data_IF_126825992896
#
_entry.id   IF_126825992896
#
_cell.length_a   1.000
_cell.length_b   1.000
_cell.length_c   1.000
_cell.angle_alpha   90.00
_cell.angle_beta   90.00
_cell.angle_gamma   90.00
#
_symmetry.space_group_name_H-M   'P 1'
#
loop_
_entity.id
_entity.type
_entity.pdbx_description
1 polymer ?
#
# COMPACT_ATOMS: atom_id res chain seq x y z
N UNK A 1 0.99 -2.51 23.81
CA UNK A 1 0.69 -3.37 22.57
C UNK A 1 2.42 -4.07 21.74
N UNK A 2 1.94 -5.73 21.95
CA UNK A 2 3.36 -6.67 21.78
C UNK A 2 4.66 -5.45 20.81
N UNK A 3 4.35 -5.26 19.60
CA UNK A 3 4.89 -4.18 18.87
C UNK A 3 5.40 -3.42 19.33
N UNK A 4 4.95 -1.78 19.98
CA UNK A 4 5.71 -1.12 20.57
C UNK A 4 6.65 -1.65 21.13
N UNK A 5 6.77 -2.84 22.26
CA UNK A 5 7.30 -3.29 23.54
C UNK A 5 8.57 -3.70 22.71
N UNK A 6 8.78 -4.42 21.08
CA UNK A 6 9.82 -4.44 20.41
C UNK A 6 10.72 -3.99 19.83
N UNK A 7 9.73 -2.60 19.29
CA UNK A 7 10.53 -1.23 18.55
C UNK A 7 11.37 -0.70 20.33
N UNK A 8 10.44 -0.71 20.97
CA UNK A 8 11.38 0.39 22.18
C UNK A 8 12.79 -0.43 22.50
N UNK A 9 12.52 -1.97 22.74
CA UNK A 9 14.29 -2.86 22.49
C UNK A 9 14.98 -2.45 21.39
N UNK A 10 13.97 -2.47 20.60
CA UNK A 10 15.30 -1.99 19.48
C UNK A 10 16.06 -0.52 19.30
N UNK A 11 15.14 0.41 19.36
CA UNK A 11 15.71 1.67 20.20
C UNK A 11 16.56 1.63 21.68
N UNK A 12 16.24 0.75 21.88
CA UNK A 12 17.11 1.22 23.30
C UNK A 12 18.79 0.24 23.01
N UNK A 13 18.53 -0.82 22.34
CA UNK A 13 19.65 -1.79 21.56
C UNK A 13 20.70 -0.91 20.62
N UNK A 14 19.84 0.28 20.14
CA UNK A 14 20.75 0.63 18.78
C UNK A 14 21.47 2.33 19.29
N UNK A 15 20.86 2.82 20.38
CA UNK A 15 20.88 3.83 21.26
C UNK A 15 20.07 4.63 20.45
N UNK A 16 19.26 4.96 20.16
CA UNK A 16 18.89 5.22 18.73
C UNK A 16 17.92 6.41 19.52
N UNK A 17 17.86 7.70 19.31
CA UNK A 17 17.31 8.73 20.15
C UNK A 17 16.12 9.15 19.43
N UNK A 18 16.15 9.09 18.25
CA UNK A 18 14.58 9.29 17.52
C UNK A 18 13.36 8.63 18.41
N UNK A 19 12.56 9.91 18.24
CA UNK A 19 11.14 9.26 18.83
C UNK A 19 10.61 8.43 17.48
N UNK A 20 9.46 7.77 18.38
CA UNK A 20 8.41 6.42 17.29
C UNK A 20 7.27 6.89 17.90
N UNK A 21 6.29 7.10 17.67
CA UNK A 21 4.85 7.07 17.93
C UNK A 21 4.25 5.71 17.61
N UNK A 22 3.64 5.33 18.21
CA UNK A 22 3.02 4.29 17.79
C UNK A 22 1.19 4.37 17.78
N UNK A 23 0.09 4.39 16.58
CA UNK A 23 -1.09 4.44 16.64
C UNK A 23 -1.81 3.70 16.65
N UNK A 24 -2.64 2.94 17.49
CA UNK A 24 -3.39 1.98 17.69
C UNK A 24 -4.95 2.22 17.14
N UNK A 25 -4.89 2.58 15.42
CA UNK A 25 -6.17 2.67 14.94
C UNK A 25 -6.16 2.29 13.46
N UNK A 26 -7.09 1.77 12.74
CA UNK A 26 -7.43 2.02 11.57
C UNK A 26 -6.54 3.15 10.81
N UNK A 27 -5.69 3.07 9.42
CA UNK A 27 -5.84 4.10 8.87
C UNK A 27 -6.40 5.04 8.45
N UNK A 28 -7.18 4.40 8.25
CA UNK A 28 -8.75 5.12 7.27
C UNK A 28 -9.33 5.66 8.50
N UNK A 29 -9.77 5.74 9.62
CA UNK A 29 -9.67 6.40 10.97
C UNK A 29 -9.37 7.07 11.90
N UNK A 30 -7.90 7.13 11.21
CA UNK A 30 -7.04 8.04 12.20
C UNK A 30 -6.96 9.52 11.70
N UNK A 31 -6.62 10.58 12.67
CA UNK A 31 -6.77 11.84 12.74
C UNK A 31 -5.01 11.90 12.07
N UNK A 32 -4.76 12.24 10.90
CA UNK A 32 -3.56 13.01 10.69
C UNK A 32 -3.34 14.28 11.17
N UNK A 33 -4.35 14.95 11.50
CA UNK A 33 -4.10 16.57 11.41
C UNK A 33 -3.05 17.40 12.04
N UNK A 34 -2.71 16.60 12.96
CA UNK A 34 -1.47 16.87 13.82
C UNK A 34 -0.18 16.68 13.13
N UNK A 35 -0.02 16.30 11.91
CA UNK A 35 1.08 15.72 11.32
C UNK A 35 1.16 16.82 9.67
N UNK A 36 0.04 17.86 9.68
CA UNK A 36 0.09 18.24 8.27
C UNK A 36 1.51 19.01 8.21
N UNK A 37 1.88 18.97 6.93
CA UNK A 37 3.45 19.28 6.28
C UNK A 37 4.52 18.95 6.95
N UNK A 38 4.30 17.87 7.84
CA UNK A 38 5.37 17.47 8.57
C UNK A 38 6.40 16.26 7.91
N UNK A 39 5.63 15.08 6.96
CA UNK A 39 6.80 14.44 6.77
C UNK A 39 7.33 14.28 4.94
N UNK A 40 8.48 13.95 5.10
CA UNK A 40 9.17 13.43 4.27
C UNK A 40 8.85 12.64 3.25
N UNK A 41 8.39 12.03 3.76
CA UNK A 41 8.25 10.47 2.79
C UNK A 41 6.86 9.89 4.51
N UNK A 42 6.07 9.38 3.52
CA UNK A 42 5.17 8.56 3.45
C UNK A 42 5.27 7.08 3.11
N UNK A 43 5.17 5.90 3.63
CA UNK A 43 5.32 4.71 3.33
C UNK A 43 3.91 4.08 3.75
N UNK A 44 3.72 2.99 3.32
CA UNK A 44 2.83 1.86 3.43
C UNK A 44 2.98 0.74 2.14
N UNK A 45 2.36 -0.15 2.84
CA UNK A 45 2.50 -1.71 2.36
C UNK A 45 1.06 -1.94 3.00
N UNK A 46 -0.13 -1.52 2.29
CA UNK A 46 -1.54 -1.85 3.05
C UNK A 46 -1.60 -3.57 2.87
N UNK A 47 -2.23 -4.16 3.65
CA UNK A 47 -3.40 -5.82 3.45
C UNK A 47 -3.30 -5.63 2.20
N UNK A 48 -3.62 -6.70 1.39
CA UNK A 48 -3.53 -7.30 -0.11
C UNK A 48 -5.43 -7.56 -0.25
N UNK A 49 -6.46 -6.36 0.09
CA UNK A 49 -7.72 -6.74 0.15
C UNK A 49 -7.89 -8.18 1.05
N UNK A 50 -8.26 -9.03 0.47
CA UNK A 50 -9.09 -10.64 1.60
C UNK A 50 -7.56 -11.46 1.08
N UNK A 51 -6.61 -11.48 0.60
CA UNK A 51 -5.80 -12.16 0.91
C UNK A 51 -4.86 -12.07 2.09
N UNK A 52 -4.82 -11.04 2.40
CA UNK A 52 -3.59 -11.44 3.98
C UNK A 52 -4.68 -10.94 4.88
N UNK A 53 -4.79 -12.21 5.92
CA UNK A 53 -6.31 -11.79 6.86
C UNK A 53 -5.26 -12.44 7.88
N UNK A 54 -4.33 -11.45 8.40
CA UNK A 54 -4.26 -11.19 9.91
C UNK A 54 -4.88 -11.98 10.98
N UNK A 55 -5.89 -11.00 11.19
CA UNK A 55 -6.87 -11.59 12.27
C UNK A 55 -8.17 -11.30 11.67
N UNK A 56 -9.51 -12.12 12.59
CA UNK A 56 -10.94 -11.57 12.28
C UNK A 56 -11.72 -10.35 12.92
N UNK A 57 -10.39 -9.40 13.39
CA UNK A 57 -11.27 -8.47 14.43
C UNK A 57 -12.03 -7.59 13.28
N UNK A 58 -13.06 -6.79 14.08
CA UNK A 58 -13.88 -6.11 12.93
C UNK A 58 -13.21 -4.79 12.51
N UNK A 59 -12.00 -4.52 13.16
CA UNK A 59 -11.22 -3.47 12.59
C UNK A 59 -10.23 -3.95 11.02
N UNK A 60 -10.28 -5.36 11.12
CA UNK A 60 -9.13 -5.45 10.34
C UNK A 60 -10.44 -4.61 8.54
N UNK A 61 -9.12 -4.74 8.08
CA UNK A 61 -9.85 -4.32 6.26
C UNK A 61 -10.90 -4.74 5.55
N UNK A 62 -10.60 -6.37 5.19
CA UNK A 62 -11.08 -7.52 5.01
C UNK A 62 -12.46 -7.51 5.36
N UNK A 63 -12.48 -7.78 6.90
CA UNK A 63 -13.48 -7.78 7.69
C UNK A 63 -14.66 -6.70 7.12
N UNK A 64 -14.09 -5.32 7.57
CA UNK A 64 -15.19 -4.14 7.44
C UNK A 64 -15.32 -4.45 5.86
N UNK A 65 -14.73 -4.27 5.19
CA UNK A 65 -15.21 -3.83 3.71
C UNK A 65 -15.40 -5.65 2.55
N UNK A 66 -16.08 -5.63 2.45
CA UNK A 66 -16.44 -7.35 1.36
C UNK A 66 -16.21 -7.45 -0.19
N UNK A 67 -16.17 -6.11 -0.69
CA UNK A 67 -16.04 -5.85 -1.54
C UNK A 67 -14.89 -5.74 -2.36
N UNK A 68 -13.74 -5.65 -3.50
CA UNK A 68 -13.29 -4.58 -3.87
C UNK A 68 -13.38 -3.59 -4.19
N UNK A 69 -14.44 -2.92 -4.52
CA UNK A 69 -15.08 -1.31 -4.45
C UNK A 69 -14.76 -0.66 -3.55
N UNK A 70 -15.84 -1.91 -2.39
CA UNK A 70 -15.50 -1.03 -0.74
C UNK A 70 -14.23 -1.07 -0.36
N UNK A 71 -13.38 -2.06 -0.45
CA UNK A 71 -12.25 -1.70 0.00
C UNK A 71 -11.50 -0.93 -0.72
N UNK A 72 -11.26 -0.41 -1.77
CA UNK A 72 -10.91 0.29 -2.80
C UNK A 72 -11.10 1.93 -2.09
N UNK A 73 -12.56 1.79 -2.21
CA UNK A 73 -13.00 3.41 -1.60
C UNK A 73 -12.94 4.03 -0.27
N UNK A 74 -13.50 2.85 0.62
CA UNK A 74 -13.57 3.03 2.08
C UNK A 74 -12.86 2.69 2.86
N UNK A 75 -11.60 1.95 2.52
CA UNK A 75 -10.45 1.86 2.70
C UNK A 75 -9.07 2.26 2.40
N UNK A 76 -8.87 1.92 1.21
CA UNK A 76 -7.30 2.19 0.88
C UNK A 76 -7.41 4.07 0.22
N UNK A 77 -8.25 4.24 -0.29
CA UNK A 77 -8.64 5.69 -1.35
C UNK A 77 -8.81 6.61 0.14
N UNK A 78 -9.29 6.32 1.31
CA UNK A 78 -9.93 7.14 2.39
C UNK A 78 -8.63 7.08 3.37
N UNK A 79 -7.86 6.42 3.55
CA UNK A 79 -6.56 6.06 3.95
C UNK A 79 -5.13 7.01 3.27
N UNK A 80 -5.45 7.60 2.19
CA UNK A 80 -4.49 8.17 0.87
C UNK A 80 -5.06 9.63 1.36
N UNK A 81 -6.12 10.00 1.37
CA UNK A 81 -7.00 10.90 1.27
C UNK A 81 -6.06 11.92 2.47
N UNK A 82 -6.54 11.33 3.24
CA UNK A 82 -6.36 11.27 4.98
C UNK A 82 -5.01 11.42 5.38
N UNK A 83 -4.07 10.65 4.99
CA UNK A 83 -2.51 10.87 5.26
C UNK A 83 -2.09 11.75 4.22
N UNK A 84 -2.33 12.11 3.26
CA UNK A 84 -1.57 13.01 2.05
C UNK A 84 -1.30 14.56 2.44
N UNK A 85 -2.43 15.14 3.02
CA UNK A 85 -1.56 16.25 4.10
C UNK A 85 -1.08 16.62 4.73
N UNK A 86 -0.61 15.45 5.60
CA UNK A 86 0.51 15.03 6.30
C UNK A 86 2.33 15.46 5.51
N UNK A 87 1.72 15.00 4.22
CA UNK A 87 2.68 15.32 3.15
C UNK A 87 3.18 16.61 3.06
N UNK A 88 4.50 16.77 3.64
CA UNK A 88 5.52 18.30 3.04
C UNK A 88 5.69 18.51 1.72
N UNK A 89 5.35 19.41 1.03
CA UNK A 89 5.55 20.07 -0.10
C UNK A 89 6.98 19.76 -0.58
N UNK A 90 7.12 18.48 -1.58
CA UNK A 90 8.09 18.22 -2.43
C UNK A 90 8.79 16.74 -1.48
N UNK A 91 7.71 16.47 -0.68
CA UNK A 91 8.10 15.03 0.37
C UNK A 91 6.96 13.95 -0.84
N UNK A 92 7.18 12.56 -0.32
CA UNK A 92 6.66 11.92 -1.18
C UNK A 92 6.02 10.27 -0.58
N UNK A 93 4.87 10.25 -1.57
CA UNK A 93 3.61 8.62 -0.87
C UNK A 93 4.15 7.86 -1.70
N UNK A 94 4.71 6.69 -0.77
CA UNK A 94 5.09 5.42 -1.41
C UNK A 94 4.20 4.29 -1.21
N UNK A 95 3.67 3.80 -1.88
CA UNK A 95 3.01 2.55 -1.94
C UNK A 95 3.20 1.73 -2.53
N UNK A 96 3.31 0.48 -1.41
CA UNK A 96 3.66 -0.89 -2.14
C UNK A 96 2.61 -1.84 -1.95
N UNK A 97 2.02 -1.93 -3.21
CA UNK A 97 0.76 -2.66 -3.23
C UNK A 97 0.72 -3.09 -4.81
N UNK A 98 0.23 -4.34 -5.70
CA UNK A 98 -0.01 -4.77 -6.46
C UNK A 98 -1.82 -5.58 -6.31
N UNK A 99 -1.86 -6.01 -7.91
CA UNK A 99 -3.64 -6.25 -8.32
C UNK A 99 -3.10 -7.40 -7.39
N UNK A 100 -4.50 -7.92 -7.13
CA UNK A 100 -4.30 -9.54 -6.60
C UNK A 100 -5.66 -10.78 -7.39
N UNK A 101 -4.97 -11.79 -7.61
CA UNK A 101 -5.89 -12.52 -8.07
C UNK A 101 -6.75 -13.29 -6.63
N UNK A 102 -8.03 -13.12 -7.09
CA UNK A 102 -9.21 -13.64 -5.89
C UNK A 102 -9.66 -14.86 -6.39
N UNK A 103 -8.77 -15.77 -6.63
CA UNK A 103 -9.25 -16.86 -6.92
C UNK A 103 -9.49 -18.06 -5.44
N UNK A 104 -9.81 -17.49 -4.53
CA UNK A 104 -10.00 -18.05 -2.96
C UNK A 104 -11.55 -18.67 -3.28
N UNK A 105 -11.99 -19.96 -3.04
CA UNK A 105 -12.78 -20.12 -2.80
C UNK A 105 -13.87 -19.65 -1.92
N UNK A 106 -15.22 -19.27 -2.14
CA UNK A 106 -15.86 -18.61 -1.54
C UNK A 106 -16.38 -17.39 -2.02
N UNK A 107 -15.34 -16.58 -2.93
CA UNK A 107 -16.00 -15.24 -3.35
C UNK A 107 -16.29 -15.39 -5.17
N UNK A 108 -17.63 -14.21 -5.25
CA UNK A 108 -18.23 -13.67 -6.28
C UNK A 108 -17.35 -13.40 -7.09
N UNK A 109 -16.08 -12.90 -7.37
CA UNK A 109 -15.45 -12.49 -8.42
C UNK A 109 -13.87 -13.46 -8.39
N UNK A 110 -14.38 -14.05 -9.97
CA UNK A 110 -12.90 -14.84 -10.07
C UNK A 110 -12.12 -13.81 -10.85
N UNK A 111 -11.12 -13.45 -10.49
CA UNK A 111 -9.69 -13.87 -11.48
C UNK A 111 -8.88 -12.09 -10.88
N UNK A 112 -8.47 -11.55 -11.78
CA UNK A 112 -7.50 -10.13 -11.30
C UNK A 112 -8.28 -9.08 -10.65
N UNK A 113 -8.36 -8.88 -9.47
CA UNK A 113 -9.08 -7.53 -8.46
C UNK A 113 -7.98 -6.49 -8.72
N UNK A 114 -8.57 -5.16 -9.56
CA UNK A 114 -7.81 -4.03 -9.88
C UNK A 114 -8.04 -3.16 -8.57
N UNK A 115 -6.44 -3.00 -8.36
CA UNK A 115 -5.87 -1.96 -7.12
C UNK A 115 -5.06 -0.93 -7.14
N UNK A 116 -4.27 -1.43 -8.21
CA UNK A 116 -3.14 -0.43 -8.76
C UNK A 116 -3.71 0.86 -9.57
N UNK A 117 -4.60 0.83 -10.47
CA UNK A 117 -5.09 1.54 -11.52
C UNK A 117 -5.99 2.61 -10.49
N UNK A 118 -7.20 1.80 -9.81
CA UNK A 118 -7.90 2.75 -8.76
C UNK A 118 -7.34 4.17 -7.92
N UNK A 119 -6.08 3.04 -7.61
CA UNK A 119 -5.40 3.81 -6.71
C UNK A 119 -4.77 5.04 -7.37
N UNK A 120 -3.99 4.31 -8.05
CA UNK A 120 -3.22 5.46 -9.27
C UNK A 120 -4.11 6.73 -9.44
N UNK A 121 -5.10 6.76 -10.41
CA UNK A 121 -6.33 7.48 -10.84
C UNK A 121 -7.11 8.18 -9.68
N UNK A 122 -7.18 7.94 -8.54
CA UNK A 122 -7.35 8.60 -7.24
C UNK A 122 -6.60 10.11 -6.38
N UNK A 123 -5.46 8.96 -6.74
CA UNK A 123 -4.01 10.12 -6.21
C UNK A 123 -3.87 11.53 -7.34
N UNK A 124 -4.08 10.84 -8.61
CA UNK A 124 -4.11 11.70 -9.42
C UNK A 124 -4.95 12.85 -9.56
N UNK A 125 -6.32 12.77 -9.23
CA UNK A 125 -6.84 13.66 -8.68
C UNK A 125 -6.64 14.86 -7.42
N UNK A 126 -5.72 14.77 -7.12
CA UNK A 126 -5.70 15.56 -6.01
C UNK A 126 -4.35 17.22 -6.92
N UNK A 127 -5.11 17.80 -6.70
CA UNK A 127 -4.01 19.24 -7.62
C UNK A 127 -2.94 19.36 -7.06
N UNK A 128 -1.96 19.04 -6.09
CA UNK A 128 -0.70 18.71 -5.89
C UNK A 128 0.22 17.84 -5.59
N UNK A 129 -0.75 16.73 -6.80
CA UNK A 129 -0.18 15.47 -7.22
C UNK A 129 0.63 15.41 -8.18
N UNK A 130 2.42 14.73 -8.18
CA UNK A 130 2.89 14.18 -9.57
C UNK A 130 3.49 13.01 -9.38
N UNK A 131 2.83 12.31 -10.50
CA UNK A 131 3.74 10.54 -10.37
C UNK A 131 4.83 10.91 -10.81
N UNK A 132 5.46 10.20 -9.60
CA UNK A 132 7.05 9.39 -10.13
C UNK A 132 7.62 8.60 -11.31
N UNK A 133 6.98 7.85 -10.94
CA UNK A 133 6.74 6.20 -11.65
C UNK A 133 6.69 5.54 -10.50
N UNK A 134 7.34 4.21 -10.96
CA UNK A 134 6.81 2.90 -10.00
C UNK A 134 8.54 2.48 -9.91
N UNK A 135 8.71 1.47 -8.64
CA UNK A 135 9.89 1.15 -8.45
C UNK A 135 9.78 -0.62 -8.30
N UNK A 136 10.29 -1.11 -8.66
CA UNK A 136 10.04 -2.92 -8.51
C UNK A 136 10.93 -3.52 -7.26
N UNK A 137 10.32 -3.69 -6.82
CA UNK A 137 10.80 -4.65 -5.18
C UNK A 137 10.87 -6.12 -5.77
N UNK A 138 12.35 -6.69 -6.06
CA UNK A 138 12.45 -8.02 -5.81
C UNK A 138 12.07 -8.76 -5.06
N UNK A 139 10.76 -10.19 -5.78
CA UNK A 139 10.57 -10.73 -4.63
C UNK A 139 10.88 -12.06 -4.88
N UNK A 140 11.84 -12.65 -3.77
CA UNK A 140 12.00 -14.19 -3.89
C UNK A 140 10.72 -15.07 -4.20
N UNK A 141 10.87 -15.68 -5.39
CA UNK A 141 9.93 -16.66 -6.68
C UNK A 141 9.58 -17.58 -5.01
N UNK A 142 8.15 -17.83 -4.85
CA UNK A 142 7.64 -18.39 -3.69
C UNK A 142 7.29 -19.81 -4.67
N UNK A 143 7.64 -21.00 -3.80
CA UNK A 143 8.44 -22.49 -4.14
C UNK A 143 7.00 -22.91 -5.39
N UNK A 144 5.41 -22.24 -5.22
CA UNK A 144 4.19 -22.57 -5.50
C UNK A 144 2.94 -21.75 -6.03
N UNK A 145 4.22 -20.54 -6.66
CA UNK A 145 3.69 -19.58 -7.26
C UNK A 145 3.85 -19.65 -8.51
N UNK A 146 3.20 -20.56 -9.45
CA UNK A 146 2.82 -20.53 -10.62
C UNK A 146 1.55 -19.60 -11.15
N UNK A 147 1.95 -18.54 -11.39
CA UNK A 147 0.95 -17.49 -12.08
C UNK A 147 1.17 -16.42 -11.29
N UNK A 148 1.57 -16.31 -9.96
CA UNK A 148 1.26 -14.92 -9.10
C UNK A 148 1.98 -13.87 -9.83
N UNK A 149 1.39 -13.60 -10.86
CA UNK A 149 2.08 -12.03 -11.51
C UNK A 149 1.50 -10.91 -10.74
N UNK A 150 2.05 -10.31 -10.67
CA UNK A 150 1.94 -8.99 -9.95
C UNK A 150 0.86 -8.31 -10.82
N UNK A 151 -0.09 -7.26 -10.79
CA UNK A 151 -0.80 -6.67 -11.32
C UNK A 151 0.33 -5.94 -12.93
N UNK A 152 1.48 -5.92 -12.23
CA UNK A 152 2.30 -5.43 -13.89
C UNK A 152 1.80 -6.62 -14.64
N UNK A 153 2.03 -7.51 -14.60
CA UNK A 153 2.33 -8.68 -15.58
C UNK A 153 0.71 -8.62 -16.58
N UNK A 154 -0.64 -8.33 -15.84
CA UNK A 154 -1.73 -8.59 -16.34
C UNK A 154 -1.81 -8.02 -17.48
N UNK A 155 -1.40 -6.57 -17.70
CA UNK A 155 -1.30 -6.24 -18.76
C UNK A 155 -2.37 -4.79 -18.78
N UNK A 156 -3.11 -4.63 -17.59
CA UNK A 156 -4.22 -3.53 -17.33
C UNK A 156 -3.50 -2.80 -16.89
N UNK A 157 -2.24 -2.44 -16.65
CA UNK A 157 -1.42 -0.87 -15.87
C UNK A 157 -0.93 -0.08 -16.67
N UNK A 158 -1.34 0.93 -16.96
CA UNK A 158 -0.54 2.01 -17.93
C UNK A 158 0.70 2.05 -17.20
N UNK A 159 1.47 1.37 -16.28
CA UNK A 159 2.85 2.32 -15.70
C UNK A 159 3.19 0.66 -15.85
N UNK A 160 2.88 -0.39 -16.43
CA UNK A 160 3.61 -1.30 -16.09
C UNK A 160 4.60 -1.89 -16.90
N UNK A 161 4.88 -1.22 -18.34
CA UNK A 161 5.90 -1.32 -19.22
C UNK A 161 7.32 -1.00 -18.42
N UNK A 162 7.55 -0.44 -17.93
CA UNK A 162 8.80 -0.03 -17.62
C UNK A 162 9.44 -0.58 -16.07
N UNK A 163 8.85 -1.19 -15.24
CA UNK A 163 9.59 -2.46 -14.34
C UNK A 163 9.61 -3.29 -14.97
N UNK A 164 9.41 -4.01 -16.10
CA UNK A 164 9.08 -5.52 -16.72
C UNK A 164 10.83 -4.96 -17.64
N UNK A 165 10.91 -4.06 -17.87
CA UNK A 165 12.02 -3.36 -18.43
C UNK A 165 13.35 -3.77 -17.50
N UNK A 166 13.44 -3.06 -16.86
CA UNK A 166 14.00 -2.68 -15.77
C UNK A 166 14.78 -3.96 -14.93
N UNK A 167 13.65 -5.39 -14.65
CA UNK A 167 13.73 -6.44 -13.84
C UNK A 167 14.17 -7.56 -15.00
N UNK A 168 14.24 -7.16 -15.74
CA UNK A 168 14.66 -8.79 -17.08
C UNK A 168 13.57 -9.86 -16.85
N UNK A 169 12.36 -9.90 -16.70
CA UNK A 169 11.73 -11.01 -15.98
C UNK A 169 11.32 -11.56 -14.61
N UNK A 170 12.17 -10.97 -13.90
CA UNK A 170 11.78 -11.35 -12.46
C UNK A 170 10.82 -10.39 -11.83
N UNK A 171 10.13 -11.70 -11.10
CA UNK A 171 9.02 -11.19 -10.36
C UNK A 171 9.40 -10.16 -9.53
N UNK A 172 8.35 -8.86 -9.81
CA UNK A 172 8.67 -7.89 -8.75
C UNK A 172 7.26 -7.19 -8.43
N UNK A 173 7.46 -6.44 -6.95
CA UNK A 173 6.11 -5.91 -6.46
C UNK A 173 6.64 -4.39 -6.80
N UNK A 174 5.51 -3.25 -7.07
CA UNK A 174 5.56 -1.80 -7.51
C UNK A 174 5.70 -1.21 -6.09
N UNK A 175 6.50 -0.08 -5.90
CA UNK A 175 6.13 0.47 -5.09
C UNK A 175 5.64 1.92 -5.82
N UNK A 176 4.46 2.43 -5.92
CA UNK A 176 4.24 3.74 -6.58
C UNK A 176 4.66 4.91 -5.32
N UNK A 177 5.36 5.47 -6.52
CA UNK A 177 5.74 6.95 -5.85
C UNK A 177 5.18 8.20 -6.56
N UNK A 178 4.49 8.60 -5.93
CA UNK A 178 4.04 10.13 -6.17
C UNK A 178 4.67 11.41 -4.86
N UNK A 179 5.08 12.37 -5.54
CA UNK A 179 5.31 13.66 -4.62
C UNK A 179 3.79 14.58 -4.66
N UNK A 180 4.06 14.97 -3.91
CA UNK A 180 3.48 16.53 -3.07
C UNK A 180 4.24 17.72 -3.49
N UNK A 181 3.36 18.68 -5.03
CA UNK A 181 4.45 19.61 -5.24
C UNK A 181 3.64 21.25 -4.38
#
# INVERSE_FOLDING_TARGET
>A
HKQAQYYDKLLTMFENQKKVFFHDSPAEDFDYSEYNDTFDIVFTSPPYFNVERYSYDDTQSWVRYKTIGDWNKDFLHKAIEKMWPSIRSGGKLCVNISDVNASSKGQSSKGWQKICDPMNDFIQTFPDSKYLGAIGMEMASRPNSIGAGTGVESGESNRKPEMLKEFNGKFCEPIWIWEKI
#
